data_IF_054554848138
#
_entry.id   IF_054554848138
#
_cell.length_a   1.000
_cell.length_b   1.000
_cell.length_c   1.000
_cell.angle_alpha   90.00
_cell.angle_beta   90.00
_cell.angle_gamma   90.00
#
_symmetry.space_group_name_H-M   'P 1'
#
loop_
_entity.id
_entity.type
_entity.pdbx_description
1 polymer ?
#
# COMPACT_ATOMS: atom_id res chain seq x y z
N UNK A 1 5.95 -4.01 0.11
CA UNK A 1 4.10 -3.17 -0.64
C UNK A 1 4.30 -3.63 -2.25
N UNK A 2 5.50 -2.94 -2.83
CA UNK A 2 5.64 -2.63 -4.36
C UNK A 2 5.32 -4.34 -4.55
N UNK A 3 6.19 -5.09 -4.17
CA UNK A 3 5.86 -6.21 -4.89
C UNK A 3 4.68 -7.13 -4.82
N UNK A 4 4.22 -6.83 -3.80
CA UNK A 4 2.83 -7.14 -3.32
C UNK A 4 1.57 -7.05 -4.73
N UNK A 5 1.76 -5.66 -4.70
CA UNK A 5 0.43 -4.50 -5.57
C UNK A 5 1.35 -4.71 -7.68
N UNK A 6 2.95 -5.45 -7.19
CA UNK A 6 3.09 -5.83 -8.83
C UNK A 6 2.52 -7.68 -9.32
N UNK A 7 2.54 -8.37 -7.87
CA UNK A 7 2.11 -9.44 -8.32
C UNK A 7 0.50 -9.48 -8.25
N UNK A 8 0.10 -8.70 -8.01
CA UNK A 8 -1.47 -8.50 -8.20
C UNK A 8 -1.85 -8.25 -9.25
N UNK A 9 -0.80 -7.11 -10.35
CA UNK A 9 -0.75 -6.48 -11.52
C UNK A 9 -1.98 -5.19 -11.64
N UNK A 10 -1.92 -4.57 -10.16
CA UNK A 10 -2.56 -3.50 -9.70
C UNK A 10 -1.76 -1.98 -10.13
N UNK A 11 -2.01 -0.89 -10.67
CA UNK A 11 -1.68 0.02 -10.27
C UNK A 11 -1.24 0.96 -9.50
N UNK A 12 -0.35 1.80 -8.55
CA UNK A 12 -0.34 2.81 -7.81
C UNK A 12 -1.53 3.40 -7.85
N UNK A 13 -2.06 4.11 -8.83
CA UNK A 13 -3.55 4.73 -8.91
C UNK A 13 -4.71 4.18 -8.69
N UNK A 14 -4.31 2.45 -9.07
CA UNK A 14 -5.91 1.76 -8.26
C UNK A 14 -5.69 2.11 -6.93
N UNK A 15 -4.58 1.95 -6.05
CA UNK A 15 -4.68 1.27 -4.66
C UNK A 15 -5.07 2.88 -4.11
N UNK A 16 -4.40 4.33 -4.97
CA UNK A 16 -4.58 5.31 -4.18
C UNK A 16 -5.96 5.57 -4.12
N UNK A 17 -6.91 5.16 -5.33
CA UNK A 17 -8.58 5.18 -5.20
C UNK A 17 -8.82 4.34 -4.29
N UNK A 18 -8.55 2.91 -4.20
CA UNK A 18 -9.36 2.53 -3.32
C UNK A 18 -9.09 2.29 -2.12
N UNK A 19 -7.49 2.92 -1.79
CA UNK A 19 -7.29 2.94 -0.13
C UNK A 19 -7.61 4.46 0.14
N UNK A 20 -8.38 5.52 -0.70
CA UNK A 20 -8.50 6.78 -0.55
C UNK A 20 -7.20 7.35 0.25
N UNK A 21 -5.98 7.20 -0.26
CA UNK A 21 -4.46 7.90 -0.08
C UNK A 21 -4.25 9.35 -1.08
N UNK A 22 -2.95 9.52 -1.21
CA UNK A 22 -2.68 10.50 -1.59
C UNK A 22 -1.32 10.14 -2.84
N UNK A 23 -1.05 10.43 -3.65
CA UNK A 23 0.46 9.53 -4.38
C UNK A 23 1.30 10.05 -3.60
N UNK A 24 1.89 10.94 -2.57
CA UNK A 24 3.17 11.01 -1.81
C UNK A 24 2.71 10.10 -0.94
N UNK A 25 1.73 9.84 -0.71
CA UNK A 25 1.33 8.66 0.25
C UNK A 25 1.85 7.11 0.42
N UNK A 26 1.27 6.53 -0.97
CA UNK A 26 1.68 5.62 -1.89
C UNK A 26 3.16 5.34 -2.23
N UNK A 27 3.57 6.45 -2.73
CA UNK A 27 5.31 6.20 -2.55
C UNK A 27 6.04 6.10 -1.55
N UNK A 28 5.57 6.73 -0.28
CA UNK A 28 6.28 6.61 0.94
C UNK A 28 6.33 5.29 1.55
N UNK A 29 5.16 4.79 1.45
CA UNK A 29 5.01 3.57 1.76
C UNK A 29 5.27 2.41 1.08
N UNK A 30 5.96 2.25 -0.18
CA UNK A 30 6.95 1.46 -1.09
C UNK A 30 8.12 1.88 -1.17
N UNK A 31 8.27 2.79 -0.50
CA UNK A 31 9.66 3.04 0.06
C UNK A 31 10.25 2.87 1.37
N UNK A 32 9.28 2.77 2.31
CA UNK A 32 9.84 2.30 3.59
C UNK A 32 9.21 3.22 4.50
N UNK A 33 9.08 4.68 3.92
CA UNK A 33 9.04 6.01 4.54
C UNK A 33 7.68 6.03 4.89
N UNK A 34 6.89 5.70 5.13
CA UNK A 34 5.33 5.79 5.79
C UNK A 34 5.37 4.98 7.11
N UNK A 35 4.36 5.79 8.77
CA UNK A 35 4.71 5.02 9.65
C UNK A 35 3.85 5.00 10.11
N UNK A 36 2.34 5.47 9.55
CA UNK A 36 1.15 5.48 10.22
C UNK A 36 0.45 4.40 9.72
N UNK A 37 0.16 3.25 10.91
CA UNK A 37 -0.60 1.92 10.83
C UNK A 37 -1.82 2.01 10.21
N UNK A 38 -2.67 3.21 10.79
CA UNK A 38 -3.79 3.21 10.09
C UNK A 38 -3.72 3.43 8.31
N UNK A 39 -2.78 4.00 8.06
CA UNK A 39 -2.82 4.03 6.35
C UNK A 39 -1.86 2.84 5.90
N UNK A 40 -1.24 2.05 6.62
CA UNK A 40 -0.83 0.69 6.39
C UNK A 40 -1.77 -0.38 6.20
N UNK A 41 -2.90 -0.42 7.32
CA UNK A 41 -3.75 -1.03 7.24
C UNK A 41 -5.10 -1.22 6.50
N UNK A 42 -5.22 0.08 5.76
CA UNK A 42 -5.82 0.58 4.76
C UNK A 42 -5.53 -0.01 3.24
N UNK A 43 -4.17 -0.63 3.07
CA UNK A 43 -3.56 -0.29 2.07
C UNK A 43 -3.70 -2.10 2.02
N UNK A 44 -3.44 -2.43 3.57
CA UNK A 44 -3.39 -3.80 4.15
C UNK A 44 -4.74 -4.66 3.14
N UNK A 45 -5.81 -4.03 4.13
CA UNK A 45 -7.19 -4.42 3.67
C UNK A 45 -7.51 -4.29 2.14
N UNK A 46 -6.84 -2.80 0.72
CA UNK A 46 -7.52 -3.05 -0.31
C UNK A 46 -6.51 -4.33 -0.88
N UNK A 47 -5.57 -4.94 -1.01
CA UNK A 47 -4.17 -5.85 -1.07
C UNK A 47 -4.47 -7.07 -0.70
N UNK A 48 -5.87 -7.03 -0.05
CA UNK A 48 -6.23 -8.73 0.69
C UNK A 48 -4.86 -9.23 1.27
N UNK A 49 -3.93 -8.56 2.18
CA UNK A 49 -2.72 -9.31 2.54
C UNK A 49 -2.89 -9.15 3.92
N UNK A 50 -1.78 -9.58 5.05
CA UNK A 50 -1.59 -9.71 6.31
C UNK A 50 -0.91 -8.12 6.30
N UNK A 51 -0.94 -7.64 7.41
CA UNK A 51 -0.05 -6.11 7.10
C UNK A 51 1.57 -7.07 7.70
N UNK A 52 2.13 -7.38 7.72
CA UNK A 52 3.38 -8.18 8.30
C UNK A 52 4.21 -8.01 6.43
N UNK A 53 2.80 -8.62 5.56
CA UNK A 53 3.92 -8.61 4.18
C UNK A 53 3.71 -7.68 3.73
N UNK A 54 3.29 -6.22 3.93
CA UNK A 54 3.53 -5.12 3.54
C UNK A 54 4.75 -4.09 3.97
N UNK A 55 5.20 -4.72 5.25
CA UNK A 55 6.50 -4.27 5.76
C UNK A 55 7.52 -4.54 5.71
N UNK A 56 8.05 -6.02 5.12
CA UNK A 56 9.00 -6.60 5.11
C UNK A 56 9.95 -5.85 3.69
#
# INVERSE_FOLDING_TARGET
MRAERERQHLTQEQVILAARIDRVTIWRVETGQETQLSTLLRIAFVLDVPLRDLIG
#
